data_IF_017262783109
#
_entry.id   IF_017262783109
#
_cell.length_a   1.000
_cell.length_b   1.000
_cell.length_c   1.000
_cell.angle_alpha   90.00
_cell.angle_beta   90.00
_cell.angle_gamma   90.00
#
_symmetry.space_group_name_H-M   'P 1'
#
loop_
_entity.id
_entity.type
_entity.pdbx_description
1 polymer ?
#
# COMPACT_ATOMS: atom_id res chain seq x y z
N UNK A 1 2.53 -20.31 21.75
CA UNK A 1 3.36 -20.87 20.88
C UNK A 1 3.84 -20.49 19.42
N UNK A 2 2.36 -20.02 18.76
CA UNK A 2 1.88 -18.97 17.68
C UNK A 2 2.62 -17.76 17.52
N UNK A 3 2.71 -17.37 18.31
CA UNK A 3 3.53 -16.14 17.84
C UNK A 3 4.94 -16.37 17.29
N UNK A 4 5.76 -17.39 17.72
CA UNK A 4 7.26 -17.50 17.68
C UNK A 4 7.20 -18.13 15.56
N UNK A 5 6.21 -19.27 15.45
CA UNK A 5 6.21 -19.89 14.51
C UNK A 5 5.68 -18.78 13.24
N UNK A 6 4.93 -17.78 13.42
CA UNK A 6 4.77 -16.87 12.26
C UNK A 6 5.76 -15.36 12.33
N UNK A 7 6.58 -15.29 13.14
CA UNK A 7 7.59 -14.68 13.22
C UNK A 7 9.43 -15.48 12.65
N UNK A 8 8.95 -16.58 12.74
CA UNK A 8 10.05 -17.34 11.83
C UNK A 8 9.81 -17.99 10.26
N UNK A 9 8.51 -18.17 10.51
CA UNK A 9 8.21 -18.88 9.37
C UNK A 9 8.09 -17.82 7.56
N UNK A 10 7.14 -16.32 8.27
CA UNK A 10 6.43 -15.13 7.52
C UNK A 10 7.88 -14.84 6.53
N UNK A 11 9.02 -14.39 7.07
CA UNK A 11 10.16 -14.21 6.32
C UNK A 11 10.36 -15.28 5.37
N UNK A 12 10.45 -16.72 5.37
CA UNK A 12 10.59 -17.51 4.60
C UNK A 12 9.27 -17.36 3.26
N UNK A 13 8.46 -17.05 3.75
CA UNK A 13 7.14 -16.85 2.66
C UNK A 13 7.69 -16.68 1.01
N UNK A 14 8.38 -15.42 1.24
CA UNK A 14 8.80 -14.84 -0.03
C UNK A 14 10.64 -14.45 -0.15
N UNK A 15 10.29 -14.39 -1.47
CA UNK A 15 11.61 -14.24 -1.66
C UNK A 15 11.99 -13.39 -2.50
N UNK A 16 12.77 -11.78 -2.60
CA UNK A 16 12.93 -11.27 -2.97
C UNK A 16 13.48 -11.79 -4.36
N UNK A 17 12.99 -10.67 -5.62
CA UNK A 17 13.43 -11.14 -6.93
C UNK A 17 13.73 -9.77 -7.51
N UNK A 18 13.18 -8.63 -7.85
CA UNK A 18 13.59 -7.70 -7.53
C UNK A 18 13.24 -6.19 -6.66
N UNK A 19 13.75 -5.04 -6.49
CA UNK A 19 12.85 -4.00 -6.49
C UNK A 19 12.07 -3.27 -7.91
N UNK A 20 10.50 -2.66 -7.44
CA UNK A 20 10.27 -2.08 -8.25
C UNK A 20 11.04 -1.36 -8.47
N UNK A 21 10.41 -0.31 -9.79
CA UNK A 21 10.74 1.05 -10.33
C UNK A 21 9.39 1.92 -9.92
N UNK A 22 9.78 2.76 -8.92
CA UNK A 22 8.79 3.70 -8.60
C UNK A 22 8.50 4.87 -8.37
N UNK A 23 7.58 5.59 -9.18
CA UNK A 23 7.72 7.13 -9.45
C UNK A 23 6.30 7.13 -8.60
N UNK A 24 6.39 8.97 -8.36
CA UNK A 24 4.79 9.07 -7.22
C UNK A 24 4.50 10.34 -8.02
N UNK A 25 3.51 11.09 -7.92
CA UNK A 25 2.76 12.02 -8.48
C UNK A 25 1.36 12.86 -7.14
N UNK A 26 1.78 13.48 -6.22
CA UNK A 26 0.95 14.23 -5.17
C UNK A 26 0.06 14.71 -5.91
N UNK A 27 -1.29 14.30 -5.24
CA UNK A 27 -2.82 15.33 -5.76
C UNK A 27 -2.38 16.57 -5.06
N UNK A 28 -2.64 17.77 -5.23
CA UNK A 28 -2.62 19.10 -5.16
C UNK A 28 -4.27 19.81 -5.22
N UNK A 29 -4.44 20.56 -3.88
CA UNK A 29 -6.01 21.11 -4.45
C UNK A 29 -6.22 21.89 -5.18
N UNK A 30 -6.63 22.07 -6.02
CA UNK A 30 -6.48 23.50 -6.68
C UNK A 30 -8.02 24.59 -6.82
N UNK A 31 -8.47 23.97 -6.10
CA UNK A 31 -9.97 24.71 -6.02
C UNK A 31 -10.06 25.10 -4.60
N UNK A 32 -10.45 25.95 -4.36
CA UNK A 32 -11.27 26.72 -2.94
C UNK A 32 -11.95 26.39 -2.83
N UNK A 33 -12.22 25.53 -1.22
CA UNK A 33 -13.59 25.06 -0.83
C UNK A 33 -13.48 24.92 0.23
N UNK A 34 -14.86 24.68 0.99
CA UNK A 34 -14.86 24.98 2.46
C UNK A 34 -14.00 23.84 3.58
N UNK A 35 -13.65 23.01 2.83
CA UNK A 35 -12.58 21.92 3.65
C UNK A 35 -11.21 21.87 2.89
N UNK A 36 -10.78 22.68 2.01
CA UNK A 36 -9.83 22.45 0.83
C UNK A 36 -8.53 23.25 1.30
N UNK A 37 -7.20 23.32 1.49
CA UNK A 37 -6.07 23.67 1.15
C UNK A 37 -5.16 23.90 0.28
N UNK A 38 -5.62 24.97 -0.30
CA UNK A 38 -5.29 24.97 -1.82
C UNK A 38 -3.61 25.20 -1.94
N UNK A 39 -2.82 24.44 -2.50
CA UNK A 39 -1.46 24.73 -2.72
C UNK A 39 -0.93 23.64 -1.90
N UNK A 40 -1.36 22.77 -0.90
CA UNK A 40 -0.88 21.81 -0.51
C UNK A 40 -0.33 20.79 -0.93
N UNK A 41 0.82 20.85 -1.43
CA UNK A 41 1.51 19.52 -2.31
C UNK A 41 1.08 17.72 -1.42
N UNK A 42 0.54 17.21 -1.99
CA UNK A 42 0.19 15.98 -1.17
C UNK A 42 -1.63 15.76 -0.94
N UNK A 43 -1.77 17.02 -0.69
CA UNK A 43 -3.14 17.56 0.61
C UNK A 43 -4.88 17.59 -0.38
N UNK A 44 -4.76 17.16 -1.40
CA UNK A 44 -5.36 17.45 -2.80
C UNK A 44 -6.55 16.34 -3.04
N UNK A 45 -7.67 16.37 -2.69
CA UNK A 45 -8.76 15.68 -2.91
C UNK A 45 -9.05 14.66 -3.85
N UNK A 46 -9.42 13.04 -3.67
CA UNK A 46 -9.20 12.01 -4.54
C UNK A 46 -9.78 12.42 -6.16
N UNK A 47 -8.71 12.32 -7.22
CA UNK A 47 -9.44 12.48 -8.53
C UNK A 47 -9.86 11.53 -9.37
N UNK A 48 -10.38 11.44 -10.44
CA UNK A 48 -11.26 10.20 -10.95
C UNK A 48 -9.61 9.28 -11.85
N UNK A 49 -9.75 8.25 -11.43
CA UNK A 49 -8.73 7.36 -11.88
C UNK A 49 -8.31 7.85 -13.65
N UNK A 50 -9.15 8.26 -14.59
CA UNK A 50 -8.42 8.68 -16.00
C UNK A 50 -7.60 9.71 -15.74
N UNK A 51 -7.65 10.63 -14.75
CA UNK A 51 -6.57 11.47 -14.07
C UNK A 51 -5.60 11.16 -13.51
N UNK A 52 -5.89 10.50 -12.68
CA UNK A 52 -4.59 10.00 -11.75
C UNK A 52 -3.72 8.91 -13.02
N UNK A 53 -4.29 8.08 -13.90
CA UNK A 53 -3.17 7.91 -15.16
C UNK A 53 -2.25 8.51 -15.78
N UNK A 54 -2.98 9.64 -16.04
CA UNK A 54 -2.14 10.97 -16.33
C UNK A 54 -1.12 11.75 -15.85
N UNK A 55 -1.31 12.01 -14.46
CA UNK A 55 -0.24 13.05 -14.12
C UNK A 55 1.10 12.70 -14.41
N UNK A 56 1.78 13.67 -13.90
CA UNK A 56 3.09 13.95 -14.29
C UNK A 56 3.84 13.37 -12.91
N UNK A 57 4.26 12.21 -13.34
CA UNK A 57 5.27 11.52 -12.39
C UNK A 57 6.36 11.87 -12.19
N UNK A 58 7.04 11.99 -11.33
CA UNK A 58 8.59 11.93 -10.82
C UNK A 58 9.02 11.03 -9.70
N UNK A 59 10.53 10.23 -10.03
CA UNK A 59 10.78 9.34 -9.04
C UNK A 59 10.92 8.63 -7.80
N UNK A 60 10.71 8.36 -6.98
CA UNK A 60 10.19 8.21 -5.66
C UNK A 60 11.26 6.88 -5.15
N UNK A 61 11.68 6.80 -3.97
CA UNK A 61 12.58 5.72 -3.14
C UNK A 61 11.60 5.08 -2.09
N UNK A 62 12.28 3.76 -2.07
CA UNK A 62 11.79 3.35 -0.65
C UNK A 62 12.45 3.77 0.27
N UNK A 63 11.72 4.16 1.48
CA UNK A 63 12.41 5.09 2.46
C UNK A 63 11.27 6.34 2.27
N UNK A 64 11.46 6.80 1.51
CA UNK A 64 11.19 8.46 0.66
C UNK A 64 9.52 8.76 1.27
N UNK A 65 8.99 9.81 2.12
CA UNK A 65 7.73 9.59 3.10
C UNK A 65 6.65 10.62 1.57
N UNK A 66 5.27 10.28 2.10
CA UNK A 66 4.41 10.97 1.64
C UNK A 66 3.42 11.14 2.24
N UNK A 67 2.58 11.94 1.27
CA UNK A 67 1.36 12.09 2.01
C UNK A 67 1.14 13.13 3.38
N UNK A 68 0.75 14.61 3.16
CA UNK A 68 0.33 14.63 4.62
C UNK A 68 -1.17 14.05 4.83
N UNK A 69 -1.68 14.56 5.99
CA UNK A 69 -2.96 13.91 6.51
C UNK A 69 -4.17 14.57 5.35
N UNK A 70 -4.70 13.60 4.80
CA UNK A 70 -6.10 13.79 4.50
C UNK A 70 -5.71 14.19 2.88
N UNK A 71 -4.29 13.19 2.40
CA UNK A 71 -3.62 13.73 0.60
C UNK A 71 -3.97 12.52 -0.07
N UNK A 72 -3.71 12.82 -1.17
CA UNK A 72 -3.81 11.63 -1.72
C UNK A 72 -2.92 11.66 -2.49
N UNK A 73 -2.13 10.67 -2.88
CA UNK A 73 -0.98 10.35 -4.11
C UNK A 73 -0.98 9.08 -4.82
N UNK A 74 -0.49 9.48 -6.26
CA UNK A 74 -0.48 8.08 -6.81
C UNK A 74 0.44 7.99 -6.81
N UNK A 75 1.12 6.20 -7.31
CA UNK A 75 2.31 5.58 -7.34
C UNK A 75 1.97 4.84 -8.53
N UNK A 76 3.15 4.95 -9.90
CA UNK A 76 3.56 4.36 -11.13
C UNK A 76 4.58 3.52 -10.63
N UNK A 77 4.37 2.01 -10.64
CA UNK A 77 5.06 1.06 -10.40
C UNK A 77 5.33 0.12 -11.23
N UNK A 78 6.73 -0.14 -12.18
CA UNK A 78 6.87 -1.54 -13.26
C UNK A 78 8.28 -1.92 -12.68
N UNK A 79 8.25 -2.70 -13.66
CA UNK A 79 9.21 -3.92 -13.47
C UNK A 79 9.57 -4.79 -14.30
N UNK A 80 10.39 -5.34 -14.70
CA UNK A 80 10.43 -6.59 -15.88
C UNK A 80 10.68 -8.17 -14.49
N UNK A 81 9.69 -9.20 -15.30
CA UNK A 81 9.79 -9.95 -14.74
C UNK A 81 10.82 -11.05 -15.55
N UNK A 82 12.40 -11.58 -14.72
CA UNK A 82 13.53 -12.39 -15.11
C UNK A 82 12.82 -12.89 -16.12
N UNK A 83 13.35 -13.19 -17.22
CA UNK A 83 13.29 -14.76 -17.83
C UNK A 83 12.88 -15.87 -16.92
N UNK A 84 13.96 -16.24 -15.91
CA UNK A 84 13.79 -17.41 -15.17
C UNK A 84 12.92 -17.80 -14.13
N UNK A 85 12.26 -16.83 -13.90
CA UNK A 85 11.27 -16.38 -12.92
C UNK A 85 9.62 -16.04 -13.93
N UNK A 86 9.29 -16.32 -15.12
CA UNK A 86 8.35 -16.10 -15.60
C UNK A 86 7.22 -17.16 -15.49
N UNK A 87 7.48 -18.36 -15.07
CA UNK A 87 6.79 -19.46 -14.53
C UNK A 87 6.22 -19.58 -13.55
N UNK A 88 6.90 -19.45 -12.69
CA UNK A 88 6.72 -18.93 -11.06
C UNK A 88 6.00 -18.40 -10.43
N UNK A 89 5.66 -18.42 -9.36
CA UNK A 89 3.97 -18.10 -8.54
C UNK A 89 5.05 -16.27 -7.83
N UNK A 90 4.54 -15.75 -8.42
CA UNK A 90 4.96 -14.59 -8.24
C UNK A 90 3.90 -13.13 -7.67
N UNK A 91 4.45 -12.99 -6.83
CA UNK A 91 3.39 -11.37 -6.42
C UNK A 91 4.83 -9.72 -5.90
N UNK A 92 3.88 -8.95 -6.54
CA UNK A 92 4.03 -7.49 -5.51
C UNK A 92 3.95 -7.49 -4.35
N UNK A 93 5.11 -7.03 -3.42
CA UNK A 93 4.50 -6.58 -2.21
C UNK A 93 4.97 -5.10 -2.04
N UNK A 94 3.80 -4.06 -1.91
CA UNK A 94 3.82 -2.90 -2.03
C UNK A 94 3.26 -2.25 -0.40
N UNK A 95 4.35 -2.09 0.60
CA UNK A 95 3.74 -1.94 1.70
C UNK A 95 4.48 -0.28 1.83
N UNK A 96 2.97 0.86 1.88
CA UNK A 96 2.93 2.07 1.62
C UNK A 96 2.83 3.27 3.00
N UNK A 97 3.61 2.11 3.93
CA UNK A 97 3.68 2.81 5.23
C UNK A 97 2.54 2.20 6.06
N UNK A 98 2.36 2.15 7.46
CA UNK A 98 1.71 2.24 8.40
C UNK A 98 2.19 2.58 9.56
N UNK A 99 1.26 2.95 10.52
CA UNK A 99 1.87 3.65 11.83
C UNK A 99 1.47 2.77 12.76
N UNK A 100 0.91 1.69 12.67
CA UNK A 100 0.26 0.95 13.94
C UNK A 100 0.16 -0.17 13.35
N UNK A 101 0.20 -1.73 13.72
CA UNK A 101 -0.20 -2.84 13.31
C UNK A 101 -1.90 -3.61 13.67
N UNK A 102 -2.59 -2.15 12.30
CA UNK A 102 -4.16 -2.72 11.79
C UNK A 102 -3.97 -1.73 10.92
N UNK A 103 -5.51 -2.76 10.13
CA UNK A 103 -5.93 -2.47 9.22
C UNK A 103 -6.40 -1.14 8.30
N UNK A 104 -7.02 -0.19 9.15
CA UNK A 104 -7.63 0.69 9.56
C UNK A 104 -6.93 1.92 9.11
N UNK A 105 -7.70 2.82 9.21
CA UNK A 105 -7.32 4.23 9.47
C UNK A 105 -5.76 4.86 9.46
N UNK A 106 -6.00 4.06 8.49
CA UNK A 106 -4.24 4.65 8.20
C UNK A 106 -3.46 4.72 6.30
N UNK A 107 -2.41 4.64 6.15
CA UNK A 107 -2.50 4.38 4.42
C UNK A 107 -3.31 3.19 3.90
N UNK A 108 -3.81 3.65 2.75
CA UNK A 108 -4.88 3.14 2.04
C UNK A 108 -4.60 2.94 0.64
N UNK A 109 -4.79 1.77 -0.38
CA UNK A 109 -4.49 2.24 -1.43
C UNK A 109 -5.59 1.30 -2.59
N UNK A 110 -5.85 2.03 -3.66
CA UNK A 110 -6.67 1.29 -4.46
C UNK A 110 -5.44 1.14 -5.67
N UNK A 111 -5.50 -0.37 -5.97
CA UNK A 111 -4.31 -0.69 -7.34
C UNK A 111 -5.27 -0.60 -8.67
N UNK A 112 -5.15 -0.53 -9.93
CA UNK A 112 -5.50 -0.39 -10.56
C UNK A 112 -4.28 -0.58 -12.25
N UNK A 113 -4.53 -1.00 -13.05
CA UNK A 113 -4.27 -1.56 -14.25
C UNK A 113 -4.25 0.26 -14.94
N UNK A 114 -2.70 0.46 -16.20
CA UNK A 114 -3.26 1.15 -17.12
C UNK A 114 -4.21 1.74 -17.71
N UNK A 115 -5.23 0.45 -18.09
CA UNK A 115 -6.98 0.68 -18.91
C UNK A 115 -7.66 1.62 -17.70
N UNK A 116 -7.53 1.20 -16.19
CA UNK A 116 -7.80 1.70 -15.33
C UNK A 116 -8.90 0.53 -14.44
N UNK A 117 -8.97 -0.49 -14.72
CA UNK A 117 -9.45 -1.60 -14.43
C UNK A 117 -9.10 -1.66 -12.78
N UNK A 118 -9.55 -2.16 -11.95
CA UNK A 118 -9.89 -2.28 -10.54
C UNK A 118 -8.82 -3.75 -10.43
N UNK A 119 -7.42 -3.56 -9.67
CA UNK A 119 -6.98 -5.17 -9.54
C UNK A 119 -7.33 -5.52 -7.91
N UNK A 120 -7.06 -4.76 -6.83
CA UNK A 120 -7.69 -4.90 -5.40
C UNK A 120 -7.39 -3.43 -4.87
N UNK A 121 -7.77 -3.46 -3.40
CA UNK A 121 -7.34 -2.46 -2.09
C UNK A 121 -5.99 -2.96 -1.48
N UNK A 122 -5.22 -2.15 -1.15
CA UNK A 122 -3.92 -2.24 0.05
C UNK A 122 -4.33 -1.81 1.24
N UNK A 123 -3.67 -2.19 2.38
CA UNK A 123 -4.00 -1.33 3.73
C UNK A 123 -2.52 -2.38 4.47
N UNK A 124 -2.15 -1.74 5.65
CA UNK A 124 -0.99 -2.18 6.01
C UNK A 124 -1.26 -3.28 6.43
N UNK A 125 -1.82 -4.43 6.49
CA UNK A 125 -1.93 -5.67 6.16
C UNK A 125 -2.58 -6.77 5.18
N UNK A 126 -2.48 -6.06 3.99
CA UNK A 126 -2.77 -6.95 3.00
C UNK A 126 -1.90 -5.65 1.54
N UNK A 127 -0.73 -6.20 1.73
CA UNK A 127 0.16 -5.52 0.71
C UNK A 127 0.90 -5.93 -0.14
N UNK A 128 -0.04 -7.22 -0.45
CA UNK A 128 0.19 -8.38 -1.79
C UNK A 128 -0.32 -7.66 -2.88
N UNK A 129 -0.07 -7.98 -4.08
CA UNK A 129 -0.44 -7.79 -5.37
C UNK A 129 -0.35 -8.73 -6.42
N UNK A 130 -1.26 -9.45 -7.09
CA UNK A 130 -0.98 -9.95 -8.13
C UNK A 130 -0.21 -10.30 -9.25
N UNK A 131 0.69 -10.57 -9.84
CA UNK A 131 1.53 -10.32 -11.12
C UNK A 131 0.61 -10.40 -12.31
N UNK A 132 1.05 -9.48 -13.07
CA UNK A 132 0.24 -9.40 -14.46
C UNK A 132 1.24 -8.80 -15.20
N UNK A 133 1.13 -9.41 -16.44
CA UNK A 133 2.54 -9.20 -17.07
C UNK A 133 2.01 -9.36 -18.33
N UNK A 134 2.79 -8.37 -19.70
CA UNK A 134 3.17 -8.52 -20.70
C UNK A 134 3.48 -9.43 -21.63
N UNK A 135 3.56 -9.92 -22.93
CA UNK A 135 4.30 -10.99 -23.45
C UNK A 135 5.82 -10.83 -23.27
N UNK A 136 6.13 -9.66 -22.67
CA UNK A 136 7.38 -9.41 -22.91
C UNK A 136 7.90 -9.18 -21.47
N UNK A 137 6.82 -9.40 -20.78
CA UNK A 137 7.16 -9.98 -18.84
C UNK A 137 7.32 -8.54 -18.00
N UNK A 138 6.79 -7.24 -18.71
CA UNK A 138 6.50 -6.13 -18.13
C UNK A 138 5.27 -6.28 -16.64
N UNK A 139 5.74 -5.52 -15.91
CA UNK A 139 4.64 -5.50 -14.55
C UNK A 139 4.61 -3.62 -14.82
N UNK A 140 3.38 -3.28 -15.07
CA UNK A 140 2.59 -2.03 -14.76
C UNK A 140 1.37 -2.07 -14.44
N UNK A 141 1.62 -1.23 -13.14
CA UNK A 141 0.18 -1.01 -12.37
C UNK A 141 0.51 0.51 -11.61
N UNK A 142 -0.89 0.73 -10.69
CA UNK A 142 -0.91 2.39 -10.56
C UNK A 142 -1.05 2.05 -9.51
N UNK A 143 -0.93 2.94 -8.07
CA UNK A 143 -1.54 2.71 -6.60
C UNK A 143 -2.07 4.54 -6.30
N UNK A 144 -3.45 4.47 -6.46
CA UNK A 144 -4.18 5.39 -6.04
C UNK A 144 -3.84 5.64 -4.70
N UNK A 145 -2.95 6.46 -3.43
CA UNK A 145 -2.93 5.87 -1.97
C UNK A 145 -3.29 7.08 -1.36
N UNK A 146 -4.41 7.00 -0.48
CA UNK A 146 -5.23 7.91 0.99
C UNK A 146 -4.24 7.55 1.75
N UNK A 147 -3.42 9.06 2.60
CA UNK A 147 -3.18 9.34 4.01
C UNK A 147 -4.23 9.90 4.58
N UNK A 148 -4.57 8.71 5.11
CA UNK A 148 -5.90 8.82 6.31
C UNK A 148 -5.09 9.48 7.30
N UNK A 149 -5.83 10.37 7.78
CA UNK A 149 -5.44 11.09 8.98
C UNK A 149 -5.71 10.44 10.41
N UNK A 150 -4.79 10.89 11.42
CA UNK A 150 -4.94 10.22 12.97
C UNK A 150 -5.92 11.14 13.61
N UNK A 151 -7.77 10.74 13.53
CA UNK A 151 -8.31 11.41 13.94
C UNK A 151 -8.75 11.63 15.47
N UNK A 152 -8.28 10.26 16.04
CA UNK A 152 -8.49 10.34 17.57
C UNK A 152 -6.80 10.20 18.17
N UNK A 153 -6.67 10.76 19.25
CA UNK A 153 -4.92 10.55 20.24
C UNK A 153 -5.65 8.88 20.88
N UNK A 154 -4.17 7.87 20.83
CA UNK A 154 -4.80 7.08 21.56
C UNK A 154 -5.62 7.26 22.97
N UNK A 155 -6.49 6.14 23.82
CA UNK A 155 -6.74 6.53 24.78
C UNK A 155 -6.13 7.90 25.46
N UNK A 156 -7.35 8.55 26.07
CA UNK A 156 -9.04 8.77 25.83
C UNK A 156 -9.50 9.17 24.95
N UNK A 157 -8.87 9.19 23.67
CA UNK A 157 -9.28 9.11 22.32
C UNK A 157 -9.44 10.48 22.18
N UNK A 158 -8.83 11.89 22.52
CA UNK A 158 -8.85 13.15 22.09
C UNK A 158 -8.93 13.51 20.56
N UNK A 159 -9.48 14.66 20.22
CA UNK A 159 -9.08 15.05 18.85
C UNK A 159 -8.29 15.18 18.88
N UNK A 160 -7.10 14.64 17.65
CA UNK A 160 -6.04 15.55 17.31
C UNK A 160 -6.21 16.42 16.56
N UNK A 161 -5.19 17.29 16.04
CA UNK A 161 -4.96 18.52 15.27
C UNK A 161 -5.23 18.04 13.39
N UNK A 162 -5.10 17.11 13.42
CA UNK A 162 -5.44 16.26 11.81
C UNK A 162 -6.56 15.87 11.76
N UNK A 163 -7.44 16.22 13.00
CA UNK A 163 -8.87 15.30 12.80
C UNK A 163 -9.41 16.28 11.64
N UNK A 164 -9.24 17.77 11.77
CA UNK A 164 -9.68 18.61 10.56
C UNK A 164 -8.86 18.77 9.93
N UNK A 165 -9.04 18.90 8.44
CA UNK A 165 -8.30 19.16 6.87
C UNK A 165 -7.58 20.50 7.16
N UNK A 166 -8.26 21.39 7.69
CA UNK A 166 -7.63 23.22 7.70
C UNK A 166 -6.61 23.38 9.24
N UNK A 167 -6.95 22.54 10.06
CA UNK A 167 -5.87 22.12 11.25
C UNK A 167 -4.45 21.34 11.16
N UNK A 168 -4.55 20.06 10.38
CA UNK A 168 -3.97 18.83 9.51
C UNK A 168 -2.45 19.40 10.04
N UNK A 169 -1.50 18.84 9.79
CA UNK A 169 -0.16 18.50 9.61
C UNK A 169 0.08 19.19 8.26
N UNK A 170 1.17 19.87 7.49
CA UNK A 170 1.19 19.70 6.55
C UNK A 170 2.33 18.61 6.17
N UNK A 171 3.12 17.98 7.30
CA UNK A 171 3.98 16.76 7.36
C UNK A 171 4.02 15.68 6.47
N UNK A 172 4.60 15.04 6.16
CA UNK A 172 4.31 13.50 5.83
C UNK A 172 3.98 12.66 6.56
N UNK A 173 2.82 11.82 6.47
CA UNK A 173 3.01 10.82 8.10
C UNK A 173 3.43 9.59 7.75
N UNK A 174 3.20 9.03 6.38
CA UNK A 174 3.75 7.34 5.82
C UNK A 174 5.19 7.63 5.17
N UNK A 175 5.47 6.49 5.04
CA UNK A 175 6.83 5.72 4.36
C UNK A 175 6.51 4.52 3.64
N UNK A 176 6.99 5.16 1.75
CA UNK A 176 6.90 3.54 1.15
C UNK A 176 8.06 2.85 1.57
N UNK A 177 7.74 1.55 2.76
CA UNK A 177 8.76 0.72 3.18
C UNK A 177 8.53 -0.25 2.19
N UNK A 178 8.21 -0.86 1.03
CA UNK A 178 8.69 -1.74 0.21
C UNK A 178 7.97 -1.62 -0.95
N UNK A 179 8.48 -2.03 -1.95
CA UNK A 179 7.96 -2.40 -3.24
C UNK A 179 8.76 -3.23 -4.09
N UNK A 180 8.63 -4.72 -3.68
CA UNK A 180 9.00 -5.74 -4.42
C UNK A 180 8.52 -6.52 -5.03
N UNK A 181 9.06 -7.13 -6.36
CA UNK A 181 8.95 -8.45 -7.51
C UNK A 181 9.41 -9.64 -6.20
N UNK A 182 8.28 -10.14 -5.13
CA UNK A 182 8.68 -11.74 -4.84
C UNK A 182 8.42 -13.36 -5.55
N UNK A 183 9.02 -13.94 -5.15
CA UNK A 183 8.69 -15.20 -5.31
C UNK A 183 8.42 -16.27 -4.25
N UNK A 184 7.14 -16.61 -4.27
CA UNK A 184 6.08 -16.80 -3.13
C UNK A 184 6.48 -18.66 -3.26
N UNK A 185 7.17 -18.81 -2.13
CA UNK A 185 7.07 -20.14 -1.30
C UNK A 185 5.74 -21.23 -0.92
N UNK A 186 4.82 -21.35 -1.68
CA UNK A 186 3.55 -21.73 -1.46
C UNK A 186 3.27 -23.07 -0.70
N UNK A 187 4.79 -23.90 -0.15
CA UNK A 187 4.28 -24.95 0.82
C UNK A 187 4.60 -24.13 2.32
N UNK A 188 5.49 -23.06 2.25
CA UNK A 188 5.58 -22.11 3.44
C UNK A 188 4.07 -21.34 3.80
N UNK A 189 3.68 -20.96 2.49
CA UNK A 189 2.01 -19.68 2.58
C UNK A 189 0.86 -20.88 3.11
N UNK A 190 1.58 -22.53 2.52
CA UNK A 190 -0.21 -23.12 3.30
C UNK A 190 0.29 -23.36 4.70
N UNK A 191 1.59 -23.82 5.01
CA UNK A 191 1.92 -23.93 6.42
C UNK A 191 1.23 -22.80 7.39
N UNK A 192 1.93 -21.57 6.66
CA UNK A 192 1.06 -20.08 7.79
C UNK A 192 0.03 -20.22 7.74
N UNK A 193 -1.02 -20.63 6.84
CA UNK A 193 -2.25 -20.41 6.81
C UNK A 193 -2.69 -22.13 7.97
N UNK A 194 -2.32 -23.43 7.84
CA UNK A 194 -2.38 -24.34 8.66
C UNK A 194 -2.65 -23.74 9.99
N UNK A 195 -1.43 -23.06 10.17
CA UNK A 195 -1.11 -22.70 11.48
C UNK A 195 -2.22 -21.43 11.85
N UNK A 196 -2.39 -20.56 11.62
CA UNK A 196 -3.37 -19.39 11.93
C UNK A 196 -5.12 -19.86 11.56
N UNK A 197 -5.35 -20.79 10.97
CA UNK A 197 -6.83 -21.38 10.93
C UNK A 197 -6.86 -21.54 12.40
N UNK A 198 -8.24 -21.21 12.65
CA UNK A 198 -9.14 -22.06 13.66
C UNK A 198 -9.38 -23.40 13.83
N UNK A 199 -8.44 -23.99 14.90
CA UNK A 199 -8.77 -25.78 15.32
C UNK A 199 -10.07 -25.73 14.94
N UNK A 200 -10.69 -27.12 14.65
CA UNK A 200 -11.90 -27.57 14.87
C UNK A 200 -12.20 -28.00 16.28
N UNK A 201 -11.03 -27.75 17.23
CA UNK A 201 -11.07 -28.28 18.46
C UNK A 201 -11.20 -26.36 19.55
N UNK A 202 -11.32 -25.58 18.64
CA UNK A 202 -11.57 -24.13 19.52
C UNK A 202 -12.81 -23.78 19.09
N UNK A 203 -14.04 -24.69 18.46
CA UNK A 203 -15.11 -24.12 18.15
C UNK A 203 -16.07 -25.07 19.48
N UNK A 204 -15.53 -25.95 20.50
CA UNK A 204 -15.97 -26.68 20.94
C UNK A 204 -15.65 -26.52 22.88
N UNK A 205 -15.16 -25.06 23.20
CA UNK A 205 -14.96 -24.80 24.23
C UNK A 205 -15.92 -23.31 24.49
N UNK A 206 -16.65 -23.14 23.38
CA UNK A 206 -17.65 -21.66 23.45
C UNK A 206 -18.96 -22.21 24.30
#
# INVERSE_FOLDING_TARGET
>A
MHRHLAEKIRPAETTTVCHLNVEWAPVTDTVEGLNSRPGVVGQGEPISISAGLTLAYEPFRIGDTWGPPWGTTWFHLTATVPPEHRDDHLEMIVDLGGVWDSPGFQSEGLVVRPDGSIIKALNPRNTWIPVETDAEGHIDVYVEAASNPILLAQPPFQPTEDGDKLTASTDTYYSLKRADLVLVNDEVRELCLLYTSPSPRDGLLS
#
